data_IF_182466795473
#
_entry.id   IF_182466795473
#
_cell.length_a   1.000
_cell.length_b   1.000
_cell.length_c   1.000
_cell.angle_alpha   90.00
_cell.angle_beta   90.00
_cell.angle_gamma   90.00
#
_symmetry.space_group_name_H-M   'P 1'
#
loop_
_entity.id
_entity.type
_entity.pdbx_description
1 polymer ?
#
# COMPACT_ATOMS: atom_id res chain seq x y z
N UNK A 1 68.09 -42.91 -47.12
CA UNK A 1 66.64 -44.29 -46.84
C UNK A 1 65.96 -43.72 -45.92
N UNK A 2 64.76 -43.55 -46.52
CA UNK A 2 63.22 -43.64 -45.77
C UNK A 2 63.51 -43.47 -44.31
N UNK A 3 62.66 -43.13 -43.34
CA UNK A 3 61.21 -42.36 -43.69
C UNK A 3 60.76 -41.50 -42.82
N UNK A 4 59.78 -40.70 -43.63
CA UNK A 4 59.16 -39.46 -42.37
C UNK A 4 57.48 -40.06 -41.83
N UNK A 5 58.04 -39.76 -40.39
CA UNK A 5 56.29 -40.38 -40.08
C UNK A 5 55.66 -39.00 -39.82
N UNK A 6 54.19 -39.10 -40.77
CA UNK A 6 53.45 -38.43 -40.83
C UNK A 6 52.23 -38.16 -40.05
N UNK A 7 52.20 -37.43 -39.01
CA UNK A 7 51.36 -37.79 -38.24
C UNK A 7 49.63 -37.07 -38.85
N UNK A 8 49.11 -37.77 -38.83
CA UNK A 8 47.52 -37.67 -39.30
C UNK A 8 46.51 -36.85 -38.22
N UNK A 9 46.57 -35.79 -38.36
CA UNK A 9 45.25 -35.31 -37.61
C UNK A 9 44.16 -35.70 -38.26
N UNK A 10 43.09 -36.70 -37.72
CA UNK A 10 42.09 -36.29 -37.83
C UNK A 10 41.01 -35.53 -37.37
N UNK A 11 40.85 -34.62 -38.20
CA UNK A 11 39.88 -33.57 -38.30
C UNK A 11 38.09 -34.40 -38.30
N UNK A 12 38.30 -34.79 -36.86
CA UNK A 12 36.75 -34.79 -36.28
C UNK A 12 35.70 -33.79 -36.59
N UNK A 13 34.79 -33.37 -38.32
CA UNK A 13 33.86 -33.04 -38.43
C UNK A 13 33.08 -32.76 -37.56
N UNK A 14 32.80 -31.90 -36.38
CA UNK A 14 31.63 -32.04 -35.93
C UNK A 14 30.83 -31.24 -36.66
N UNK A 15 29.74 -32.31 -37.40
CA UNK A 15 28.36 -31.66 -37.69
C UNK A 15 27.71 -30.99 -37.21
N UNK A 16 27.80 -29.66 -37.59
CA UNK A 16 26.68 -28.80 -36.97
C UNK A 16 25.42 -29.06 -37.28
N UNK A 17 24.70 -29.85 -36.75
CA UNK A 17 23.53 -29.90 -36.56
C UNK A 17 22.82 -28.53 -36.96
N UNK A 18 21.84 -28.21 -37.94
CA UNK A 18 20.73 -27.52 -37.90
C UNK A 18 20.38 -27.11 -36.57
N UNK A 19 20.26 -25.88 -35.81
CA UNK A 19 19.17 -25.90 -34.82
C UNK A 19 18.19 -25.98 -35.16
N UNK A 20 17.53 -26.96 -34.50
CA UNK A 20 15.86 -27.03 -35.01
C UNK A 20 15.01 -26.28 -34.19
N UNK A 21 14.55 -25.04 -34.96
CA UNK A 21 13.65 -24.37 -34.20
C UNK A 21 13.18 -24.87 -33.09
N UNK A 22 13.55 -24.14 -32.08
CA UNK A 22 12.94 -24.78 -30.58
C UNK A 22 11.18 -24.35 -30.70
N UNK A 23 10.15 -25.75 -30.30
CA UNK A 23 9.06 -25.52 -30.62
C UNK A 23 8.22 -23.75 -29.98
N UNK A 24 9.22 -23.44 -29.22
CA UNK A 24 8.74 -22.22 -28.92
C UNK A 24 8.60 -21.33 -29.95
N UNK A 25 9.89 -20.79 -30.36
CA UNK A 25 10.55 -20.24 -31.29
C UNK A 25 8.96 -20.60 -32.58
N UNK A 26 8.46 -21.78 -33.40
CA UNK A 26 7.41 -22.06 -33.93
C UNK A 26 5.68 -21.94 -33.53
N UNK A 27 5.60 -21.50 -31.93
CA UNK A 27 4.79 -21.35 -31.41
C UNK A 27 4.41 -19.58 -31.70
N UNK A 28 5.87 -19.05 -31.40
CA UNK A 28 5.65 -17.60 -31.21
C UNK A 28 5.67 -16.86 -32.55
N UNK A 29 5.62 -17.68 -33.73
CA UNK A 29 5.46 -17.34 -34.83
C UNK A 29 4.15 -17.53 -35.54
N UNK A 30 2.86 -18.46 -34.95
CA UNK A 30 1.81 -18.41 -35.38
C UNK A 30 1.27 -17.28 -34.00
N UNK A 31 1.78 -16.91 -33.20
CA UNK A 31 1.12 -16.12 -32.10
C UNK A 31 0.87 -14.46 -32.63
N UNK A 32 2.66 -14.50 -33.40
CA UNK A 32 2.90 -12.98 -33.54
C UNK A 32 2.08 -12.98 -35.32
N UNK A 33 1.59 -13.74 -36.18
CA UNK A 33 1.01 -13.99 -37.29
C UNK A 33 -0.32 -13.46 -37.12
N UNK A 34 -1.55 -13.97 -35.64
CA UNK A 34 -2.40 -13.80 -35.08
C UNK A 34 -2.28 -12.36 -34.96
N UNK A 35 -1.47 -12.50 -34.08
CA UNK A 35 -1.83 -11.27 -32.69
C UNK A 35 -1.47 -9.26 -33.32
N UNK A 36 -0.35 -9.75 -34.91
CA UNK A 36 -0.12 -8.24 -35.50
C UNK A 36 -1.20 -8.14 -36.11
N UNK A 37 -2.58 -9.12 -36.24
CA UNK A 37 -3.70 -8.53 -36.75
C UNK A 37 -4.98 -8.05 -35.90
N UNK A 38 -4.87 -9.00 -34.93
CA UNK A 38 -5.77 -9.09 -33.39
C UNK A 38 -5.68 -7.93 -32.34
N UNK A 39 -4.63 -8.01 -31.94
CA UNK A 39 -4.11 -6.65 -31.33
C UNK A 39 -2.47 -6.25 -31.51
N UNK A 40 -2.17 -5.39 -32.93
CA UNK A 40 -1.58 -4.58 -33.30
C UNK A 40 -0.44 -4.60 -32.16
N UNK A 41 -0.92 -3.46 -31.07
CA UNK A 41 -0.43 -2.69 -29.91
C UNK A 41 -0.06 -3.21 -29.45
N UNK A 42 -0.09 -4.53 -28.64
CA UNK A 42 -0.05 -5.40 -27.58
C UNK A 42 1.44 -6.07 -28.41
N UNK A 43 1.90 -6.35 -29.84
CA UNK A 43 2.43 -6.64 -30.23
C UNK A 43 3.83 -5.92 -30.59
N UNK A 44 3.12 -4.61 -30.88
CA UNK A 44 4.14 -3.61 -30.78
C UNK A 44 4.70 -3.09 -29.29
N UNK A 45 4.21 -2.70 -28.20
CA UNK A 45 4.90 -3.08 -26.65
C UNK A 45 5.72 -4.58 -26.53
N UNK A 46 4.82 -5.55 -27.00
CA UNK A 46 6.51 -6.50 -26.77
C UNK A 46 7.69 -6.32 -27.88
N UNK A 47 7.64 -5.80 -28.75
CA UNK A 47 8.92 -5.50 -29.99
C UNK A 47 9.45 -4.42 -29.28
N UNK A 48 9.31 -3.38 -28.73
CA UNK A 48 9.39 -2.38 -27.46
C UNK A 48 10.16 -3.27 -26.60
N UNK A 49 9.80 -3.74 -25.64
CA UNK A 49 10.19 -4.43 -24.85
C UNK A 49 11.79 -5.12 -24.60
N UNK A 50 12.58 -5.33 -23.97
CA UNK A 50 13.91 -6.00 -23.68
C UNK A 50 13.40 -7.59 -24.05
N UNK A 51 12.15 -8.16 -23.26
CA UNK A 51 12.00 -9.18 -23.63
C UNK A 51 11.60 -9.76 -25.30
N UNK A 52 11.47 -8.71 -25.86
CA UNK A 52 11.71 -9.63 -27.48
C UNK A 52 13.07 -9.60 -27.77
N UNK A 53 13.97 -8.68 -27.28
CA UNK A 53 14.92 -8.24 -27.97
C UNK A 53 16.02 -9.50 -27.69
N UNK A 54 15.97 -10.34 -26.15
CA UNK A 54 16.39 -11.43 -25.59
C UNK A 54 16.13 -12.36 -25.72
N UNK A 55 14.70 -12.72 -26.94
CA UNK A 55 14.30 -13.86 -27.22
C UNK A 55 13.20 -14.11 -26.45
N UNK A 56 12.56 -13.35 -25.53
CA UNK A 56 11.46 -14.17 -24.69
C UNK A 56 9.82 -13.25 -25.37
N UNK A 57 9.65 -15.11 -25.58
CA UNK A 57 8.58 -15.03 -26.51
C UNK A 57 6.80 -14.83 -26.25
N UNK A 58 5.93 -14.78 -26.40
CA UNK A 58 4.41 -14.65 -26.19
C UNK A 58 4.67 -15.55 -24.93
N UNK A 59 4.72 -16.74 -26.16
CA UNK A 59 4.30 -18.27 -24.72
C UNK A 59 5.62 -18.71 -23.95
N UNK A 60 6.64 -18.20 -23.49
CA UNK A 60 7.52 -18.40 -22.38
C UNK A 60 6.46 -17.87 -21.06
N UNK A 61 5.69 -16.41 -21.53
CA UNK A 61 4.61 -16.07 -20.20
C UNK A 61 3.05 -16.78 -20.45
N UNK A 62 2.84 -16.95 -21.60
CA UNK A 62 0.96 -17.67 -21.90
C UNK A 62 1.15 -18.54 -22.34
N UNK A 63 2.35 -19.66 -22.65
CA UNK A 63 2.61 -21.00 -23.09
C UNK A 63 1.78 -20.97 -24.24
N UNK A 64 1.30 -22.12 -25.01
CA UNK A 64 0.57 -22.36 -26.03
C UNK A 64 -0.40 -23.31 -26.21
N UNK A 65 -1.28 -23.45 -25.21
CA UNK A 65 -2.48 -24.01 -25.26
C UNK A 65 -3.49 -23.46 -25.85
N UNK A 66 -3.86 -21.68 -26.05
CA UNK A 66 -3.99 -21.28 -27.09
C UNK A 66 -3.69 -21.16 -28.75
N UNK A 67 -4.44 -21.52 -29.21
CA UNK A 67 -4.33 -21.74 -30.82
C UNK A 67 -5.65 -21.26 -31.55
N UNK A 68 -6.83 -20.71 -31.46
CA UNK A 68 -7.55 -19.71 -31.95
C UNK A 68 -8.39 -18.82 -31.41
N UNK A 69 -8.85 -17.75 -31.88
CA UNK A 69 -9.85 -16.58 -31.63
C UNK A 69 -11.02 -17.38 -30.33
N UNK A 70 -11.42 -18.65 -30.52
CA UNK A 70 -12.02 -19.60 -29.98
C UNK A 70 -11.81 -19.78 -28.33
N UNK A 71 -10.21 -20.23 -28.31
CA UNK A 71 -10.00 -20.76 -27.40
C UNK A 71 -8.76 -19.63 -26.24
N UNK A 72 -9.73 -18.37 -26.32
CA UNK A 72 -8.47 -17.49 -25.92
C UNK A 72 -8.60 -17.62 -24.49
N UNK A 73 -9.37 -18.44 -23.38
CA UNK A 73 -9.12 -18.96 -22.12
C UNK A 73 -7.64 -19.97 -21.76
N UNK A 74 -7.64 -20.45 -22.81
CA UNK A 74 -6.31 -21.42 -22.54
C UNK A 74 -4.88 -21.01 -21.91
N UNK A 75 -5.02 -19.86 -22.68
CA UNK A 75 -4.25 -18.84 -22.34
C UNK A 75 -3.44 -18.55 -20.64
N UNK A 76 -2.52 -18.68 -20.09
CA UNK A 76 -2.32 -19.02 -19.15
C UNK A 76 -2.01 -17.33 -18.80
N UNK A 77 -2.61 -16.71 -17.56
CA UNK A 77 -2.42 -14.49 -17.15
C UNK A 77 -1.27 -15.41 -16.30
N UNK A 78 0.25 -14.51 -16.60
CA UNK A 78 1.23 -14.91 -16.01
C UNK A 78 1.25 -14.26 -14.09
N UNK A 79 1.43 -15.13 -13.34
CA UNK A 79 1.74 -14.57 -12.00
C UNK A 79 2.96 -14.70 -11.94
N UNK A 80 3.55 -13.48 -10.60
CA UNK A 80 4.86 -13.72 -10.12
C UNK A 80 5.84 -14.58 -10.29
N UNK A 81 5.37 -16.23 -9.56
CA UNK A 81 5.81 -17.44 -10.03
C UNK A 81 6.27 -17.41 -11.50
N UNK A 82 5.85 -17.26 -12.99
CA UNK A 82 6.10 -17.06 -13.88
C UNK A 82 7.71 -16.15 -14.07
N UNK A 83 7.28 -14.95 -13.40
CA UNK A 83 8.56 -14.22 -13.44
C UNK A 83 9.71 -14.31 -12.84
N UNK A 84 9.38 -15.54 -11.57
CA UNK A 84 10.46 -15.32 -11.08
C UNK A 84 11.38 -16.77 -11.61
N UNK A 85 10.59 -17.36 -12.99
CA UNK A 85 12.20 -18.15 -13.51
C UNK A 85 13.21 -17.61 -14.05
N UNK A 86 12.99 -16.24 -14.21
CA UNK A 86 14.17 -15.70 -14.58
C UNK A 86 14.26 -14.53 -13.80
N UNK A 87 13.07 -13.88 -12.63
CA UNK A 87 13.47 -12.52 -12.28
C UNK A 87 13.43 -13.31 -11.03
N UNK A 88 14.10 -13.97 -10.27
CA UNK A 88 13.84 -15.00 -8.80
C UNK A 88 14.09 -13.41 -7.49
N UNK A 89 15.42 -12.88 -8.13
CA UNK A 89 15.23 -11.57 -6.68
C UNK A 89 14.89 -11.06 -6.43
N UNK A 90 14.37 -10.23 -7.39
CA UNK A 90 12.93 -9.44 -7.54
C UNK A 90 11.52 -9.59 -7.27
N UNK A 91 11.39 -11.05 -7.43
CA UNK A 91 10.14 -11.62 -7.29
C UNK A 91 10.18 -11.78 -5.48
N UNK A 92 11.47 -12.25 -4.82
CA UNK A 92 11.63 -12.66 -3.71
C UNK A 92 11.72 -11.54 -2.54
N UNK A 93 12.42 -9.92 -3.43
CA UNK A 93 12.25 -8.72 -2.45
C UNK A 93 10.53 -8.56 -2.66
N UNK A 94 10.06 -8.50 -3.41
CA UNK A 94 8.66 -8.08 -3.72
C UNK A 94 7.72 -8.77 -2.85
N UNK A 95 7.57 -10.72 -2.68
CA UNK A 95 7.03 -10.92 -1.60
C UNK A 95 7.31 -10.95 -0.30
N UNK A 96 8.40 -10.16 0.08
CA UNK A 96 9.02 -9.47 1.76
C UNK A 96 7.85 -8.42 1.72
N UNK A 97 7.47 -7.28 0.84
CA UNK A 97 7.07 -5.91 0.33
C UNK A 97 5.45 -6.37 0.62
N UNK A 98 5.25 -5.18 1.28
CA UNK A 98 3.92 -4.74 1.33
C UNK A 98 2.88 -5.40 0.34
N UNK A 99 3.13 -4.71 -1.07
CA UNK A 99 2.35 -4.81 -2.13
C UNK A 99 2.00 -7.07 -2.41
N UNK A 100 2.76 -7.39 -2.32
CA UNK A 100 2.61 -9.01 -2.47
C UNK A 100 1.60 -9.04 -1.77
N UNK A 101 1.28 -8.71 -0.51
CA UNK A 101 0.05 -9.07 0.44
C UNK A 101 -1.02 -8.00 0.47
N UNK A 102 -0.97 -7.15 -0.57
CA UNK A 102 -1.96 -6.19 -0.58
C UNK A 102 -3.67 -7.03 -1.17
N UNK A 103 -3.64 -7.95 -1.99
CA UNK A 103 -4.69 -8.27 -2.17
C UNK A 103 -5.17 -9.15 -0.87
N UNK A 104 -4.55 -9.65 -0.16
CA UNK A 104 -5.41 -10.47 0.79
C UNK A 104 -5.34 -9.49 2.29
N UNK A 105 -4.47 -8.27 2.23
CA UNK A 105 -5.24 -7.39 2.94
C UNK A 105 -6.27 -6.76 2.91
N UNK A 106 -6.54 -6.03 1.89
CA UNK A 106 -8.00 -6.02 1.20
C UNK A 106 -8.91 -6.79 1.59
N UNK A 107 -8.81 -8.35 1.47
CA UNK A 107 -10.53 -9.43 1.98
C UNK A 107 -10.13 -9.28 3.63
N UNK A 108 -9.42 -8.97 4.13
CA UNK A 108 -9.23 -9.27 5.21
C UNK A 108 -10.00 -7.74 6.19
N UNK A 109 -10.52 -7.05 5.67
CA UNK A 109 -10.90 -5.49 5.74
C UNK A 109 -12.57 -5.82 6.39
N UNK A 110 -13.42 -6.05 7.32
CA UNK A 110 -14.05 -6.64 7.55
C UNK A 110 -15.51 -6.09 7.00
N UNK A 111 -15.60 -4.66 5.91
CA UNK A 111 -16.63 -4.02 5.26
C UNK A 111 -16.48 -4.28 3.82
N UNK A 112 -14.93 -4.66 3.22
CA UNK A 112 -14.76 -4.69 2.02
C UNK A 112 -16.14 -5.54 1.31
N UNK A 113 -16.87 -6.57 1.86
CA UNK A 113 -17.61 -7.51 1.25
C UNK A 113 -18.95 -7.01 1.42
N UNK A 114 -19.20 -5.77 2.03
CA UNK A 114 -20.82 -5.25 2.25
C UNK A 114 -20.60 -4.13 0.94
N UNK A 115 -19.79 -3.92 -0.42
CA UNK A 115 -19.29 -2.91 -0.72
C UNK A 115 -20.80 -3.24 -2.08
N UNK A 116 -20.97 -1.92 -2.69
CA UNK A 116 -21.98 -2.75 -4.10
C UNK A 116 -21.65 -3.45 -5.10
N UNK A 117 -21.99 -4.74 -5.35
CA UNK A 117 -21.55 -5.96 -6.39
C UNK A 117 -20.70 -4.98 -7.46
N UNK A 118 -21.04 -3.71 -8.07
CA UNK A 118 -20.80 -2.84 -9.17
C UNK A 118 -19.35 -2.48 -9.23
N UNK A 119 -19.12 -2.20 -7.23
CA UNK A 119 -17.81 -1.88 -7.25
C UNK A 119 -16.78 -3.27 -7.00
N UNK A 120 -17.42 -4.14 -6.04
CA UNK A 120 -16.54 -5.14 -5.59
C UNK A 120 -16.23 -5.89 -6.98
N UNK A 121 -17.18 -6.49 -7.66
CA UNK A 121 -16.95 -6.79 -9.36
C UNK A 121 -16.14 -6.09 -10.49
N UNK A 122 -15.19 -7.01 -10.99
CA UNK A 122 -14.55 -6.34 -11.89
C UNK A 122 -13.80 -5.66 -11.91
N UNK A 123 -13.01 -5.59 -10.48
CA UNK A 123 -12.36 -4.64 -10.07
C UNK A 123 -12.67 -2.85 -10.45
N UNK A 124 -13.56 -2.60 -9.91
CA UNK A 124 -14.07 -1.37 -10.19
C UNK A 124 -13.64 -0.42 -9.29
N UNK A 125 -13.49 -1.37 -7.96
CA UNK A 125 -13.22 -0.48 -6.47
C UNK A 125 -12.28 -0.86 -5.71
N UNK A 126 -11.59 -1.15 -5.15
CA UNK A 126 -10.49 -1.55 -3.99
C UNK A 126 -9.42 -2.40 -4.66
N UNK A 127 -10.39 -3.74 -5.40
CA UNK A 127 -9.39 -4.55 -5.93
C UNK A 127 -8.84 -4.47 -7.16
N UNK A 128 -9.42 -3.16 -7.75
CA UNK A 128 -8.27 -2.20 -8.85
C UNK A 128 -6.49 -1.75 -8.47
N UNK A 129 -6.96 -1.59 -7.25
CA UNK A 129 -5.27 -1.00 -6.83
C UNK A 129 -4.78 -2.15 -6.19
N UNK A 130 -5.48 -3.06 -5.02
CA UNK A 130 -5.15 -3.63 -4.85
C UNK A 130 -5.10 -5.40 -5.48
N UNK A 131 -5.23 -5.57 -6.88
CA UNK A 131 -4.73 -6.38 -7.32
C UNK A 131 -3.32 -6.67 -7.85
N UNK A 132 -2.64 -5.68 -7.39
CA UNK A 132 -0.58 -6.15 -7.08
C UNK A 132 -0.59 -7.15 -6.46
N UNK A 133 -1.54 -7.81 -5.56
CA UNK A 133 -1.01 -8.56 -4.24
C UNK A 133 -1.18 -9.74 -4.87
N UNK A 134 -0.62 -11.01 -4.58
CA UNK A 134 -0.18 -11.86 -5.30
C UNK A 134 -1.31 -13.05 -4.86
N UNK A 135 -1.83 -13.74 -5.79
CA UNK A 135 -3.49 -14.32 -5.38
C UNK A 135 -2.83 -16.09 -5.57
N UNK A 136 -3.91 -16.83 -5.19
CA UNK A 136 -3.68 -18.47 -4.82
C UNK A 136 -3.89 -18.72 -6.16
N UNK A 137 -3.48 -19.69 -6.64
CA UNK A 137 -4.30 -20.08 -8.17
C UNK A 137 -6.16 -20.92 -8.30
N UNK A 138 -6.16 -20.92 -7.28
CA UNK A 138 -7.89 -20.65 -6.42
C UNK A 138 -8.48 -19.63 -6.16
N UNK A 139 -7.64 -18.78 -6.26
CA UNK A 139 -8.59 -17.28 -6.33
C UNK A 139 -8.76 -17.05 -7.91
N UNK A 140 -7.50 -16.89 -8.50
CA UNK A 140 -7.51 -16.71 -9.83
C UNK A 140 -8.64 -17.07 -10.60
N UNK A 141 -8.84 -18.78 -10.41
CA UNK A 141 -9.67 -19.29 -10.69
C UNK A 141 -11.29 -18.74 -10.52
N UNK A 142 -11.31 -18.69 -9.47
CA UNK A 142 -12.41 -18.36 -9.02
C UNK A 142 -12.78 -16.70 -9.73
N UNK A 143 -11.65 -15.55 -9.75
CA UNK A 143 -12.30 -14.49 -10.45
C UNK A 143 -12.49 -14.26 -11.92
N UNK A 144 -11.51 -15.61 -12.16
CA UNK A 144 -11.78 -15.82 -14.08
C UNK A 144 -13.26 -16.51 -14.46
N UNK A 145 -13.92 -17.33 -13.03
CA UNK A 145 -15.12 -17.79 -13.27
C UNK A 145 -16.42 -16.64 -12.99
N UNK A 146 -15.64 -15.56 -12.50
CA UNK A 146 -16.46 -14.30 -11.78
C UNK A 146 -16.75 -12.80 -13.10
N UNK A 147 -15.73 -13.79 -14.20
CA UNK A 147 -16.02 -12.77 -15.57
C UNK A 147 -14.84 -11.85 -15.57
N UNK A 148 -14.14 -12.21 -14.29
CA UNK A 148 -12.93 -11.32 -14.71
C UNK A 148 -11.07 -12.32 -15.29
N UNK A 149 -11.66 -12.16 -16.32
CA UNK A 149 -10.36 -13.06 -16.95
C UNK A 149 -9.28 -12.49 -17.51
N UNK A 150 -9.20 -11.17 -16.73
CA UNK A 150 -7.53 -9.91 -16.95
C UNK A 150 -7.25 -9.11 -16.19
N UNK A 151 -5.98 -8.76 -16.02
CA UNK A 151 -5.55 -7.79 -14.77
C UNK A 151 -5.09 -8.39 -13.65
N UNK A 152 -4.94 -9.30 -13.24
CA UNK A 152 -4.83 -9.75 -11.94
C UNK A 152 -3.30 -9.98 -11.88
N UNK A 153 -1.86 -10.24 -13.21
CA UNK A 153 -0.98 -9.62 -12.98
C UNK A 153 -0.24 -8.52 -11.79
N UNK A 154 0.10 -9.15 -11.15
CA UNK A 154 1.03 -8.36 -10.23
C UNK A 154 2.36 -7.30 -10.63
N UNK A 155 2.90 -8.13 -11.88
CA UNK A 155 4.55 -7.58 -12.01
C UNK A 155 3.90 -6.92 -13.63
N UNK A 156 2.84 -6.47 -13.34
CA UNK A 156 2.87 -5.25 -14.67
C UNK A 156 1.61 -3.57 -13.84
N UNK A 157 2.49 -3.92 -12.73
CA UNK A 157 1.80 -2.87 -11.74
C UNK A 157 2.31 -1.11 -12.21
N UNK A 158 3.79 -1.31 -11.89
CA UNK A 158 4.81 -0.58 -12.25
C UNK A 158 5.40 -0.05 -13.71
N UNK A 159 5.87 -1.14 -14.30
CA UNK A 159 6.29 -1.37 -15.93
C UNK A 159 5.46 -2.24 -16.07
N UNK A 160 4.41 -1.70 -17.40
CA UNK A 160 3.05 -2.16 -17.57
C UNK A 160 3.31 -3.14 -19.14
N UNK A 161 2.97 -3.80 -18.82
CA UNK A 161 2.46 -4.72 -20.34
C UNK A 161 1.81 -4.21 -21.29
N UNK A 162 2.23 -4.50 -22.46
CA UNK A 162 3.50 -5.94 -23.04
C UNK A 162 4.63 -4.79 -22.96
N UNK A 163 5.61 -3.48 -22.38
CA UNK A 163 6.29 -3.06 -23.25
C UNK A 163 7.61 -3.41 -21.92
N UNK A 164 6.77 -3.67 -20.51
CA UNK A 164 7.65 -3.79 -19.09
C UNK A 164 8.92 -3.52 -18.87
N UNK A 165 8.79 -1.83 -19.32
CA UNK A 165 10.01 -0.96 -19.31
C UNK A 165 10.28 -0.22 -18.03
N UNK A 166 11.86 -0.79 -18.04
CA UNK A 166 12.75 -0.53 -16.77
C UNK A 166 12.44 1.31 -16.40
N UNK A 167 12.12 1.71 -17.57
CA UNK A 167 12.37 3.28 -17.67
C UNK A 167 11.29 3.86 -16.98
N UNK A 168 9.51 3.51 -18.06
CA UNK A 168 8.83 3.62 -17.28
C UNK A 168 8.09 3.85 -15.93
N UNK A 169 8.69 2.21 -15.00
CA UNK A 169 8.56 1.60 -13.78
C UNK A 169 9.93 3.34 -12.94
N UNK A 170 10.90 3.62 -13.44
CA UNK A 170 11.19 4.51 -12.59
C UNK A 170 11.03 5.94 -12.78
N UNK A 171 9.69 6.75 -13.51
CA UNK A 171 8.54 7.58 -13.71
C UNK A 171 7.52 7.83 -11.96
N UNK A 172 7.77 8.49 -11.94
CA UNK A 172 6.93 8.55 -10.45
C UNK A 172 5.32 8.52 -10.53
N UNK A 173 4.94 9.03 -12.28
CA UNK A 173 3.70 8.88 -12.78
C UNK A 173 3.20 7.38 -12.56
N UNK A 174 4.24 6.37 -12.44
CA UNK A 174 3.91 4.71 -12.59
C UNK A 174 3.41 5.01 -11.10
N UNK A 175 3.17 5.46 -10.06
CA UNK A 175 2.76 5.55 -8.79
C UNK A 175 1.51 5.88 -8.58
N UNK A 176 0.92 6.68 -9.72
CA UNK A 176 -0.21 7.68 -9.25
C UNK A 176 -1.30 7.34 -9.03
N UNK A 177 -1.43 6.67 -9.96
CA UNK A 177 -2.69 5.32 -10.28
C UNK A 177 -3.19 4.88 -9.18
N UNK A 178 -2.72 4.52 -8.18
CA UNK A 178 -3.09 4.00 -6.79
C UNK A 178 -2.68 4.88 -5.64
N UNK A 179 -1.58 5.49 -5.59
CA UNK A 179 -0.91 7.04 -4.09
C UNK A 179 -1.31 7.85 -4.33
N UNK A 180 -3.26 8.09 -4.26
CA UNK A 180 -3.65 9.29 -4.63
C UNK A 180 -5.11 9.59 -3.83
N UNK A 181 -5.56 10.31 -3.57
CA UNK A 181 -6.74 10.74 -3.33
C UNK A 181 -7.38 10.79 -1.69
N UNK A 182 -8.25 9.84 -1.61
CA UNK A 182 -8.68 10.09 -0.27
C UNK A 182 -7.85 9.62 0.55
N UNK A 183 -7.53 9.00 1.27
CA UNK A 183 -6.88 8.37 2.32
C UNK A 183 -5.49 8.32 2.64
N UNK A 184 -4.68 8.40 1.18
CA UNK A 184 -3.36 8.50 0.86
C UNK A 184 -3.12 8.99 -0.41
N UNK A 185 -2.93 10.48 -0.22
CA UNK A 185 -3.31 11.49 -1.53
C UNK A 185 -1.21 11.66 -1.74
N UNK A 186 -0.65 10.18 -1.46
CA UNK A 186 0.86 10.77 -1.27
C UNK A 186 1.44 11.38 -2.84
N UNK A 187 0.79 10.75 -3.75
CA UNK A 187 1.27 11.82 -5.90
C UNK A 187 1.13 12.70 -5.30
N UNK A 188 -0.61 13.97 -4.93
CA UNK A 188 -1.02 15.07 -4.92
C UNK A 188 0.57 15.76 -3.60
N UNK A 189 0.79 15.01 -2.66
CA UNK A 189 2.06 15.96 -1.76
C UNK A 189 3.14 15.56 -2.51
N UNK A 190 3.50 14.85 -3.05
CA UNK A 190 5.12 14.55 -3.68
C UNK A 190 5.23 15.92 -5.03
N UNK A 191 4.36 15.68 -6.09
CA UNK A 191 4.15 16.68 -6.94
C UNK A 191 3.83 17.94 -7.06
N UNK A 192 3.02 17.89 -5.58
CA UNK A 192 3.30 19.96 -5.21
C UNK A 192 4.15 20.13 -4.42
N UNK A 193 5.36 19.30 -4.13
CA UNK A 193 6.11 19.53 -2.78
C UNK A 193 7.54 20.36 -3.87
N UNK A 194 8.70 20.44 -3.38
CA UNK A 194 9.98 20.90 -3.90
C UNK A 194 10.37 19.50 -4.59
N UNK A 195 10.33 18.34 -4.05
CA UNK A 195 11.22 17.25 -4.69
C UNK A 195 10.33 16.58 -5.77
N UNK A 196 8.69 16.60 -5.88
CA UNK A 196 7.88 16.47 -7.48
C UNK A 196 8.21 17.30 -8.23
N UNK A 197 8.39 18.97 -8.04
CA UNK A 197 8.12 20.10 -8.92
C UNK A 197 9.63 20.12 -9.70
N UNK A 198 11.12 19.82 -8.82
CA UNK A 198 12.10 19.34 -9.43
C UNK A 198 12.34 18.03 -10.17
N UNK A 199 11.81 17.16 -9.81
CA UNK A 199 11.77 15.87 -10.80
C UNK A 199 10.70 16.38 -11.75
N UNK A 200 9.87 16.70 -12.04
CA UNK A 200 9.36 16.97 -13.15
C UNK A 200 9.83 18.04 -14.30
N UNK A 201 10.16 18.82 -13.64
CA UNK A 201 11.48 19.99 -14.70
C UNK A 201 12.58 19.15 -14.90
N UNK A 202 12.87 18.41 -14.31
CA UNK A 202 14.36 17.28 -14.57
C UNK A 202 13.48 16.18 -15.65
N UNK A 203 12.24 16.21 -15.82
CA UNK A 203 11.67 15.00 -16.72
C UNK A 203 11.35 15.91 -18.28
N UNK A 204 10.91 16.92 -17.99
CA UNK A 204 10.33 18.07 -18.86
C UNK A 204 11.88 18.66 -19.65
N UNK A 205 13.03 18.16 -19.15
CA UNK A 205 14.55 18.65 -19.66
C UNK A 205 14.49 20.18 -18.98
N UNK A 206 13.48 21.05 -18.20
CA UNK A 206 13.83 22.30 -18.02
C UNK A 206 14.91 22.75 -17.10
N UNK A 207 15.40 21.32 -16.32
CA UNK A 207 16.50 21.42 -15.67
C UNK A 207 17.23 20.24 -16.23
N UNK A 208 18.43 19.91 -15.69
CA UNK A 208 19.71 19.06 -16.22
C UNK A 208 19.49 17.84 -15.56
N UNK A 209 19.99 16.90 -16.21
CA UNK A 209 19.46 15.24 -15.84
C UNK A 209 20.79 15.28 -14.11
N UNK A 210 21.49 15.99 -14.61
CA UNK A 210 22.23 15.97 -12.92
C UNK A 210 21.70 16.66 -12.31
N UNK A 211 20.62 17.54 -11.71
CA UNK A 211 19.87 18.42 -10.65
C UNK A 211 18.84 17.35 -9.65
N UNK A 212 19.11 17.92 -8.71
CA UNK A 212 18.46 16.58 -7.90
C UNK A 212 17.34 17.08 -7.54
N UNK A 213 16.34 16.42 -7.33
CA UNK A 213 14.98 15.72 -7.49
C UNK A 213 14.21 14.69 -7.65
N UNK A 214 14.68 13.74 -6.25
CA UNK A 214 14.35 12.82 -5.68
C UNK A 214 12.93 12.39 -6.37
N UNK A 215 12.44 11.12 -6.94
CA UNK A 215 11.07 10.69 -7.33
C UNK A 215 10.81 9.09 -6.22
N UNK A 216 9.22 8.79 -6.23
CA UNK A 216 9.15 7.44 -5.66
C UNK A 216 9.95 6.15 -4.83
N UNK A 217 10.40 6.36 -6.43
CA UNK A 217 11.62 5.02 -6.40
C UNK A 217 12.89 5.67 -5.86
N UNK A 218 13.09 6.55 -5.90
CA UNK A 218 14.35 6.80 -5.43
C UNK A 218 14.64 6.57 -3.59
N UNK A 219 13.37 7.17 -2.92
CA UNK A 219 12.92 6.96 -1.65
C UNK A 219 12.42 5.38 -1.26
N UNK A 220 11.26 4.60 -2.09
CA UNK A 220 10.92 3.67 -1.63
C UNK A 220 11.37 2.75 -2.02
N UNK A 221 12.37 2.62 -3.53
CA UNK A 221 12.93 1.46 -4.01
C UNK A 221 14.61 1.29 -4.04
N UNK A 222 14.69 1.81 -2.76
CA UNK A 222 16.56 2.07 -2.98
C UNK A 222 16.84 1.02 -3.68
N UNK A 223 18.17 1.08 -4.44
CA UNK A 223 19.05 0.07 -5.58
C UNK A 223 18.43 -0.94 -6.46
N UNK A 224 16.88 -0.29 -6.53
CA UNK A 224 15.95 -1.06 -7.31
C UNK A 224 15.23 -2.35 -6.88
N UNK A 225 15.58 -2.36 -5.25
CA UNK A 225 14.74 -3.43 -4.06
C UNK A 225 13.14 -3.11 -4.44
N UNK A 226 12.37 -4.73 -4.37
CA UNK A 226 10.86 -4.61 -4.90
C UNK A 226 10.74 -4.43 -3.33
N UNK A 227 11.18 -4.92 -2.02
CA UNK A 227 10.67 -4.73 -0.90
C UNK A 227 10.24 -3.04 -0.62
N UNK A 228 9.20 -2.82 -1.04
CA UNK A 228 8.71 -1.76 -0.84
C UNK A 228 8.26 -1.29 0.79
N UNK A 229 8.73 -0.87 1.92
CA UNK A 229 8.54 -0.88 3.33
C UNK A 229 8.62 1.00 3.44
N UNK A 230 8.29 1.22 4.66
CA UNK A 230 7.92 2.29 5.14
C UNK A 230 8.53 2.36 6.82
N UNK A 231 8.82 3.06 7.60
CA UNK A 231 9.05 2.59 9.33
C UNK A 231 8.23 2.55 10.37
N UNK A 232 7.06 3.98 9.55
CA UNK A 232 5.18 3.52 9.92
C UNK A 232 4.55 3.28 9.47
N UNK A 233 4.85 2.34 8.56
CA UNK A 233 4.09 1.64 7.80
C UNK A 233 2.60 2.46 7.46
N UNK A 234 1.53 2.13 6.86
CA UNK A 234 0.80 2.74 6.70
C UNK A 234 -0.25 3.59 7.69
N UNK A 235 -0.11 3.03 8.60
CA UNK A 235 -1.34 3.72 9.88
C UNK A 235 -0.58 4.61 10.90
N UNK A 236 0.88 4.85 11.07
CA UNK A 236 1.77 5.18 11.63
C UNK A 236 1.62 4.89 13.38
N UNK A 237 1.74 3.65 13.07
CA UNK A 237 1.66 2.94 14.70
C UNK A 237 2.86 1.66 14.54
N UNK A 238 3.56 1.54 15.75
CA UNK A 238 4.53 0.56 15.52
C UNK A 238 4.46 -0.35 16.70
N UNK A 239 5.71 -1.11 16.96
CA UNK A 239 5.93 -2.04 18.16
C UNK A 239 7.21 -1.87 18.58
N UNK A 240 7.90 -1.77 19.24
CA UNK A 240 7.30 -1.34 20.47
C UNK A 240 6.52 -0.12 20.44
N UNK A 241 5.56 0.15 21.44
CA UNK A 241 5.30 1.41 21.85
C UNK A 241 6.06 2.56 21.65
N UNK A 242 6.15 3.85 21.82
CA UNK A 242 6.71 5.08 21.82
C UNK A 242 7.49 5.11 23.03
N UNK A 243 8.45 5.60 23.40
CA UNK A 243 9.13 5.74 25.17
C UNK A 243 8.04 6.95 25.70
N UNK A 244 8.03 7.85 25.03
CA UNK A 244 7.14 9.13 26.00
C UNK A 244 6.19 8.41 25.86
N UNK A 245 5.58 9.04 27.51
CA UNK A 245 4.23 8.16 28.12
C UNK A 245 2.82 8.54 27.78
N UNK A 246 2.90 9.82 27.43
CA UNK A 246 1.13 10.58 26.66
C UNK A 246 1.29 9.86 25.11
N UNK A 247 2.46 9.35 24.65
CA UNK A 247 2.44 9.25 23.19
C UNK A 247 1.96 7.76 23.04
N UNK A 248 2.24 7.26 24.44
CA UNK A 248 2.37 5.57 24.27
C UNK A 248 0.77 5.20 24.56
N UNK A 249 0.21 5.91 25.55
CA UNK A 249 -1.11 6.22 26.20
C UNK A 249 -1.83 5.89 24.68
N UNK A 250 -1.92 7.29 23.89
CA UNK A 250 -2.19 7.77 22.62
C UNK A 250 -2.58 6.25 21.90
N UNK A 251 -1.07 5.81 21.53
CA UNK A 251 -1.20 4.83 20.34
C UNK A 251 -1.72 3.42 21.02
N UNK A 252 -2.12 3.33 22.33
CA UNK A 252 -2.44 2.45 22.59
C UNK A 252 -3.96 2.83 22.76
N UNK A 253 -4.70 3.80 23.04
CA UNK A 253 -5.95 3.63 22.40
C UNK A 253 -6.52 3.66 20.91
N UNK A 254 -5.32 3.92 20.44
CA UNK A 254 -5.66 4.31 18.47
C UNK A 254 -5.77 2.18 18.33
N UNK A 255 -4.69 1.88 18.42
CA UNK A 255 -4.91 0.26 18.78
C UNK A 255 -6.27 -0.63 19.34
N UNK A 256 -6.68 -0.26 20.44
CA UNK A 256 -8.06 -0.68 20.96
C UNK A 256 -8.65 -0.47 19.87
N UNK A 257 -8.72 1.22 19.19
CA UNK A 257 -9.74 1.80 18.43
C UNK A 257 -9.69 0.77 17.01
N UNK A 258 -8.65 0.17 16.70
CA UNK A 258 -7.95 -0.65 15.31
C UNK A 258 -8.34 -1.73 15.81
N UNK A 259 -8.89 -2.62 17.00
CA UNK A 259 -9.33 -3.74 17.70
C UNK A 259 -8.07 -4.49 17.82
N UNK A 260 -7.03 -3.94 18.16
CA UNK A 260 -5.83 -5.06 17.97
C UNK A 260 -5.27 -5.37 19.31
N UNK A 261 -5.86 -4.53 20.60
CA UNK A 261 -6.13 -4.04 21.33
C UNK A 261 -7.67 -4.52 21.88
N UNK A 262 -7.97 -5.00 23.28
CA UNK A 262 -8.96 -5.18 23.76
C UNK A 262 -9.13 -3.88 24.91
N UNK A 263 -10.59 -3.14 25.39
CA UNK A 263 -10.40 -2.17 26.39
C UNK A 263 -9.83 -2.27 27.73
N UNK A 264 -8.93 -3.26 28.02
CA UNK A 264 -8.11 -3.28 29.02
C UNK A 264 -6.65 -3.36 28.23
N UNK A 265 -6.38 -3.68 27.19
CA UNK A 265 -5.01 -3.52 26.56
C UNK A 265 -4.41 -4.89 26.20
N UNK A 266 -5.30 -5.65 26.37
CA UNK A 266 -4.56 -6.81 25.80
C UNK A 266 -4.64 -7.25 24.43
N UNK A 267 -4.26 -7.98 23.90
CA UNK A 267 -4.27 -8.29 22.27
C UNK A 267 -5.10 -9.36 22.02
N UNK A 268 -5.72 -9.08 21.01
CA UNK A 268 -7.22 -9.68 20.02
C UNK A 268 -6.77 -10.61 18.74
N UNK A 269 -7.29 -11.55 18.47
CA UNK A 269 -7.39 -12.13 17.51
C UNK A 269 -7.09 -11.66 16.19
N UNK A 270 -7.60 -9.89 16.45
CA UNK A 270 -7.14 -9.06 14.92
C UNK A 270 -5.31 -8.73 15.12
N UNK A 271 -4.85 -8.69 16.53
CA UNK A 271 -3.34 -8.40 16.29
C UNK A 271 -2.40 -9.83 15.20
N UNK A 272 -3.40 -10.99 14.91
CA UNK A 272 -2.56 -12.06 14.25
C UNK A 272 -2.70 -11.45 12.73
N UNK A 273 -3.71 -10.60 12.90
CA UNK A 273 -4.05 -10.24 11.06
C UNK A 273 -3.48 -9.12 11.00
N UNK A 274 -3.09 -8.12 11.70
CA UNK A 274 -1.54 -7.06 12.42
C UNK A 274 -0.53 -7.46 11.52
N UNK A 275 -0.07 -8.59 12.12
CA UNK A 275 0.79 -9.11 12.20
C UNK A 275 1.17 -9.33 10.50
N UNK A 276 0.29 -10.77 10.52
CA UNK A 276 0.69 -11.38 8.71
C UNK A 276 0.30 -10.17 7.41
N UNK A 277 -0.56 -9.28 8.14
CA UNK A 277 -1.03 -8.25 6.77
C UNK A 277 0.60 -7.11 6.96
N UNK A 278 1.42 -7.54 8.12
CA UNK A 278 2.48 -6.73 7.81
C UNK A 278 2.38 -4.73 8.34
N UNK A 279 1.35 -4.48 8.87
CA UNK A 279 0.74 -3.37 8.94
C UNK A 279 1.68 -2.33 9.41
N UNK A 280 2.71 -2.51 10.44
CA UNK A 280 3.33 -1.82 11.51
C UNK A 280 4.70 -2.72 11.94
N UNK A 281 5.58 -1.80 11.68
CA UNK A 281 7.23 -2.50 12.10
C UNK A 281 6.64 -2.91 14.05
N UNK A 282 7.34 -4.49 13.95
CA UNK A 282 7.05 -5.23 15.47
C UNK A 282 8.00 -5.14 16.53
N UNK A 283 9.39 -4.71 15.66
CA UNK A 283 10.33 -4.31 16.92
C UNK A 283 11.17 -3.33 16.37
N UNK A 284 11.97 -2.85 17.65
CA UNK A 284 12.88 -1.39 16.74
C UNK A 284 13.89 -1.44 16.47
N UNK A 285 14.28 -2.81 15.85
CA UNK A 285 15.87 -2.92 15.22
C UNK A 285 14.57 -2.83 13.72
N UNK A 286 13.59 -3.38 13.26
CA UNK A 286 13.10 -3.41 11.87
C UNK A 286 12.50 -1.96 11.71
N UNK A 287 12.04 -1.08 12.72
CA UNK A 287 11.67 0.12 12.44
C UNK A 287 13.29 0.87 12.33
N UNK A 288 14.39 0.54 13.13
CA UNK A 288 15.46 1.45 12.70
C UNK A 288 16.40 1.12 11.34
N UNK A 289 16.52 0.03 11.08
CA UNK A 289 16.51 -0.11 9.54
C UNK A 289 16.00 0.65 8.40
N UNK A 290 14.50 0.45 9.03
CA UNK A 290 14.00 1.41 7.46
C UNK A 290 14.30 3.07 8.31
N UNK A 291 14.28 3.63 9.16
CA UNK A 291 14.62 4.84 8.84
C UNK A 291 16.00 4.92 9.00
N UNK A 292 17.23 4.13 8.84
CA UNK A 292 18.49 4.24 8.65
C UNK A 292 18.14 4.58 7.35
N UNK A 293 17.52 3.80 6.11
CA UNK A 293 17.88 3.59 4.44
C UNK A 293 17.15 4.69 4.06
N UNK A 294 16.01 5.16 4.96
CA UNK A 294 15.20 6.91 4.69
C UNK A 294 16.77 7.47 5.07
N UNK A 295 17.24 7.68 6.14
CA UNK A 295 18.17 8.82 6.09
C UNK A 295 19.38 8.70 5.02
N UNK A 296 19.89 7.28 5.33
CA UNK A 296 21.04 7.13 3.77
C UNK A 296 20.29 8.13 2.51
N UNK A 297 19.12 7.71 2.25
CA UNK A 297 18.72 8.02 1.00
C UNK A 297 18.82 10.01 0.83
N UNK A 298 17.99 10.26 2.26
CA UNK A 298 18.42 11.87 1.86
C UNK A 298 19.59 12.34 2.09
N UNK A 299 21.04 11.97 2.56
CA UNK A 299 21.66 12.53 2.89
C UNK A 299 22.78 12.27 1.45
N UNK A 300 22.12 11.82 0.23
CA UNK A 300 23.18 11.68 -0.39
C UNK A 300 22.74 13.54 -1.20
N UNK A 301 21.40 13.48 -0.99
CA UNK A 301 21.71 15.57 -1.52
C UNK A 301 21.05 16.49 0.03
N UNK A 302 21.69 16.21 0.86
CA UNK A 302 20.94 17.08 2.07
C UNK A 302 22.03 16.48 3.34
N UNK A 303 22.69 17.70 3.93
CA UNK A 303 23.52 17.43 5.48
C UNK A 303 22.45 15.99 6.47
N UNK A 304 22.85 15.28 6.96
CA UNK A 304 22.46 14.38 8.19
C UNK A 304 21.87 14.93 9.07
N UNK A 305 22.32 16.58 9.73
CA UNK A 305 21.69 17.40 10.46
C UNK A 305 20.39 17.82 9.93
N UNK A 306 20.23 18.27 8.82
CA UNK A 306 18.86 18.55 7.87
C UNK A 306 17.97 17.48 8.05
N UNK A 307 18.72 16.32 7.27
CA UNK A 307 17.38 15.19 7.03
C UNK A 307 16.71 14.80 8.10
N UNK A 308 17.94 14.39 9.57
CA UNK A 308 17.03 13.50 10.80
C UNK A 308 16.16 14.72 11.07
N UNK A 309 16.70 15.86 11.10
CA UNK A 309 15.91 16.98 11.53
C UNK A 309 14.04 17.12 11.04
N UNK A 310 14.32 16.66 9.41
CA UNK A 310 12.78 17.41 8.88
C UNK A 310 11.70 15.49 9.60
N UNK A 311 12.93 14.48 9.64
CA UNK A 311 12.16 13.60 10.06
C UNK A 311 12.12 13.42 10.97
N UNK A 312 12.58 13.74 12.36
CA UNK A 312 12.17 14.12 13.29
C UNK A 312 10.77 14.82 13.74
N UNK A 313 10.72 16.00 12.79
CA UNK A 313 9.21 17.35 12.63
C UNK A 313 8.70 16.08 12.21
N UNK A 314 8.66 15.01 11.37
CA UNK A 314 7.55 14.08 10.75
C UNK A 314 6.92 13.15 12.24
N UNK A 315 7.98 13.18 12.88
CA UNK A 315 7.74 12.13 13.87
C UNK A 315 6.72 12.63 15.08
N UNK A 316 7.00 14.14 15.45
CA UNK A 316 6.28 14.90 16.26
C UNK A 316 5.11 14.91 15.74
N UNK A 317 4.87 16.06 14.00
CA UNK A 317 3.58 15.55 13.61
C UNK A 317 2.84 14.24 14.00
N UNK A 318 3.17 12.95 13.84
CA UNK A 318 2.43 11.52 14.27
C UNK A 318 2.33 12.24 15.79
N UNK A 319 3.16 12.00 16.63
CA UNK A 319 2.66 12.31 18.14
C UNK A 319 1.21 13.09 18.37
N UNK A 320 1.94 14.27 17.92
CA UNK A 320 0.28 15.33 18.03
C UNK A 320 -0.59 14.92 17.40
N UNK A 321 -0.23 14.28 16.24
CA UNK A 321 -2.00 13.85 15.42
C UNK A 321 -2.68 12.51 16.51
N UNK A 322 -1.43 11.77 16.66
CA UNK A 322 -2.52 10.87 17.66
C UNK A 322 -3.08 11.02 18.74
N UNK A 323 -2.52 11.76 19.45
CA UNK A 323 -3.20 12.98 21.00
C UNK A 323 -4.73 13.63 20.52
N UNK A 324 -4.80 14.18 18.96
CA UNK A 324 -5.99 14.30 18.94
C UNK A 324 -6.79 13.52 18.27
N UNK A 325 -6.47 12.32 17.59
CA UNK A 325 -7.11 11.45 16.84
C UNK A 325 -7.67 10.53 18.65
N UNK A 326 -6.88 10.47 19.36
CA UNK A 326 -6.83 9.45 21.26
C UNK A 326 -8.34 10.39 21.66
N UNK A 327 -7.99 11.50 21.75
CA UNK A 327 -9.27 12.32 22.42
C UNK A 327 -10.53 11.68 21.38
N UNK A 328 -10.11 12.18 20.89
CA UNK A 328 -11.23 11.90 19.85
C UNK A 328 -12.12 10.35 20.11
N UNK A 329 -11.66 9.52 20.29
CA UNK A 329 -11.79 7.94 20.30
C UNK A 329 -12.09 7.73 21.52
N UNK A 330 -11.43 8.44 22.72
CA UNK A 330 -12.43 8.51 24.46
C UNK A 330 -13.76 9.22 24.72
N UNK A 331 -13.64 10.43 23.55
CA UNK A 331 -15.22 11.19 23.38
C UNK A 331 -16.57 10.21 23.51
N UNK A 332 -15.80 9.52 22.34
CA UNK A 332 -17.18 8.74 21.59
C UNK A 332 -17.10 7.13 22.52
N UNK A 333 -16.19 7.03 22.93
CA UNK A 333 -16.12 5.33 24.26
C UNK A 333 -16.82 5.98 25.24
N UNK A 334 -16.79 7.29 25.93
CA UNK A 334 -17.41 7.47 26.95
C UNK A 334 -18.90 7.50 26.69
N UNK A 335 -19.32 7.75 25.87
CA UNK A 335 -20.81 7.61 25.30
C UNK A 335 -21.38 6.17 25.33
N UNK A 336 -20.24 5.45 24.66
CA UNK A 336 -20.49 3.88 24.92
C UNK A 336 -20.54 3.57 26.43
N UNK A 337 -19.73 3.80 27.18
CA UNK A 337 -19.41 3.96 28.69
C UNK A 337 -21.02 4.49 29.47
N UNK A 338 -21.57 5.42 29.46
CA UNK A 338 -22.37 5.98 29.37
C UNK A 338 -23.94 5.17 29.40
N UNK A 339 -23.92 4.21 28.93
CA UNK A 339 -24.79 3.71 27.93
C UNK A 339 -25.86 4.86 27.27
N UNK A 340 -24.82 5.90 26.77
CA UNK A 340 -25.97 6.76 25.47
C UNK A 340 -25.63 6.38 24.28
N UNK A 341 -24.70 5.21 23.76
CA UNK A 341 -24.69 4.52 22.74
C UNK A 341 -24.37 3.23 23.19
N UNK A 342 -25.31 2.27 22.67
CA UNK A 342 -25.65 0.95 22.08
C UNK A 342 -24.30 0.18 21.02
N UNK A 343 -23.88 -0.91 22.10
CA UNK A 343 -22.64 -1.78 21.23
C UNK A 343 -24.00 -2.23 19.66
N UNK A 344 -23.01 -1.69 18.31
CA UNK A 344 -23.56 -2.32 17.26
C UNK A 344 -23.08 -3.86 17.47
N UNK A 345 -24.08 -4.63 16.67
CA UNK A 345 -24.13 -6.15 16.18
C UNK A 345 -22.55 -6.34 15.86
N UNK A 346 -22.15 -5.57 14.62
CA UNK A 346 -20.91 -6.05 13.96
C UNK A 346 -19.66 -5.47 14.91
N UNK A 347 -20.08 -4.68 15.94
CA UNK A 347 -18.74 -4.55 16.39
C UNK A 347 -18.52 -5.69 17.70
N UNK A 348 -17.26 -5.54 18.09
CA UNK A 348 -16.68 -7.02 19.24
C UNK A 348 -16.96 -6.09 20.69
N UNK A 349 -16.74 -4.70 20.52
CA UNK A 349 -16.51 -3.93 21.97
C UNK A 349 -17.92 -3.09 22.19
N UNK A 350 -18.12 -2.36 23.20
CA UNK A 350 -18.53 -1.38 23.30
C UNK A 350 -17.57 0.00 22.98
N UNK A 351 -16.93 0.00 22.14
CA UNK A 351 -16.22 1.03 22.01
C UNK A 351 -15.68 0.99 20.14
N UNK A 352 -15.39 2.44 20.06
CA UNK A 352 -15.13 2.79 18.28
C UNK A 352 -14.66 1.68 17.88
N UNK A 353 -14.54 1.46 16.50
CA UNK A 353 -13.33 0.66 15.90
C UNK A 353 -13.18 1.48 14.49
N UNK A 354 -12.41 1.40 14.66
CA UNK A 354 -11.59 2.67 13.12
C UNK A 354 -11.73 2.12 11.65
N UNK A 355 -11.99 0.37 11.92
CA UNK A 355 -12.33 -0.54 10.45
C UNK A 355 -13.38 0.14 9.67
N UNK A 356 -14.50 0.01 10.72
CA UNK A 356 -15.93 0.24 10.42
C UNK A 356 -16.39 1.25 9.34
N UNK A 357 -15.14 2.15 8.65
CA UNK A 357 -15.31 3.03 7.64
C UNK A 357 -16.79 3.94 7.16
N UNK A 358 -17.35 3.66 6.41
CA UNK A 358 -18.37 4.65 5.74
C UNK A 358 -19.50 3.96 6.41
N UNK A 359 -19.54 2.53 6.82
CA UNK A 359 -20.26 1.89 7.35
C UNK A 359 -20.87 1.89 8.91
N UNK A 360 -19.64 2.84 9.09
CA UNK A 360 -19.82 3.12 11.36
C UNK A 360 -21.49 3.42 10.87
N UNK A 361 -21.98 3.35 12.64
CA UNK A 361 -23.57 3.05 12.64
C UNK A 361 -24.44 4.54 12.50
N UNK A 362 -22.98 6.07 12.96
CA UNK A 362 -23.43 6.81 13.39
C UNK A 362 -22.98 7.98 12.77
N UNK A 363 -23.14 9.36 12.71
CA UNK A 363 -22.80 10.18 12.25
C UNK A 363 -21.45 10.55 13.15
N UNK A 364 -21.22 10.53 14.58
CA UNK A 364 -19.98 11.19 15.15
C UNK A 364 -19.23 10.10 14.77
N UNK A 365 -19.68 8.44 14.83
CA UNK A 365 -18.51 7.49 14.62
C UNK A 365 -18.06 7.52 13.04
N UNK A 366 -18.62 8.38 11.77
CA UNK A 366 -18.33 8.67 10.69
C UNK A 366 -17.41 9.27 10.73
N UNK A 367 -17.47 10.43 11.25
CA UNK A 367 -16.34 12.11 11.42
C UNK A 367 -15.30 11.00 12.58
N UNK A 368 -15.05 9.97 13.01
CA UNK A 368 -13.97 9.72 13.80
C UNK A 368 -13.26 8.92 12.47
N UNK A 369 -14.13 8.37 11.76
CA UNK A 369 -13.06 7.87 10.15
C UNK A 369 -12.86 8.69 9.67
N UNK A 370 -13.41 9.60 9.16
CA UNK A 370 -12.79 10.69 8.68
C UNK A 370 -11.49 11.38 8.99
N UNK A 371 -11.34 11.75 10.86
CA UNK A 371 -10.73 12.18 11.10
C UNK A 371 -9.17 11.47 11.02
N UNK A 372 -9.58 10.06 11.30
CA UNK A 372 -8.68 8.86 11.19
C UNK A 372 -7.93 8.64 9.85
N UNK A 373 -8.92 8.48 8.87
CA UNK A 373 -8.27 7.65 7.23
C UNK A 373 -8.39 8.62 6.84
N UNK A 374 -8.55 10.33 6.40
CA UNK A 374 -8.68 11.18 5.63
C UNK A 374 -7.63 12.35 6.07
N UNK A 375 -7.79 12.52 7.50
CA UNK A 375 -7.07 14.58 7.85
C UNK A 375 -6.03 13.90 8.52
N UNK A 376 -5.88 12.54 9.68
CA UNK A 376 -4.80 12.32 10.37
C UNK A 376 -3.79 11.70 9.10
N UNK A 377 -4.28 11.41 8.12
CA UNK A 377 -3.71 10.66 7.10
C UNK A 377 -2.24 11.80 6.83
N UNK A 378 -3.10 12.96 5.98
CA UNK A 378 -2.72 13.78 5.53
C UNK A 378 -1.59 14.80 6.35
N UNK A 379 -2.11 14.99 7.75
CA UNK A 379 -1.43 15.63 8.64
C UNK A 379 0.70 14.95 8.59
N UNK A 380 0.52 13.71 8.81
CA UNK A 380 1.93 13.18 8.78
C UNK A 380 2.41 12.91 7.70
N UNK A 381 1.55 12.20 6.36
CA UNK A 381 1.85 11.97 5.13
C UNK A 381 2.48 13.40 4.40
N UNK A 382 2.21 14.46 4.69
CA UNK A 382 1.90 15.98 4.20
C UNK A 382 4.00 16.48 5.00
N UNK A 383 3.71 15.96 5.84
CA UNK A 383 4.83 16.15 6.65
C UNK A 383 6.40 15.14 6.01
N UNK A 384 6.42 14.28 5.71
CA UNK A 384 7.11 12.73 5.26
C UNK A 384 7.43 13.36 3.64
N UNK A 385 6.06 13.83 3.22
CA UNK A 385 6.67 14.46 1.62
C UNK A 385 7.07 15.99 1.30
N UNK A 386 7.20 16.80 2.47
CA UNK A 386 7.43 17.68 2.51
C UNK A 386 6.65 18.94 2.00
N UNK A 387 5.48 18.65 2.05
CA UNK A 387 4.36 19.39 1.59
C UNK A 387 3.03 19.77 2.49
N UNK A 388 3.91 21.51 2.91
CA UNK A 388 3.32 22.08 4.32
C UNK A 388 1.53 22.24 3.46
N UNK A 389 0.99 22.12 2.68
CA UNK A 389 0.17 22.73 2.28
C UNK A 389 -1.15 21.16 3.18
N UNK A 390 -0.83 20.13 2.76
CA UNK A 390 -1.13 18.80 3.08
C UNK A 390 -1.12 18.85 4.63
N UNK A 391 -0.08 19.10 5.03
CA UNK A 391 0.20 18.76 6.47
C UNK A 391 -0.79 19.37 7.18
N UNK A 392 -0.75 20.92 6.97
CA UNK A 392 -1.23 21.93 7.72
C UNK A 392 -2.85 22.20 7.17
N UNK A 393 -3.18 22.48 5.87
CA UNK A 393 -4.80 22.74 5.59
C UNK A 393 -5.50 21.70 5.40
N UNK A 394 -5.06 20.75 4.94
CA UNK A 394 -6.01 19.38 4.70
C UNK A 394 -5.61 18.36 5.71
N UNK A 395 -4.40 18.26 6.25
CA UNK A 395 -4.38 17.50 7.74
C UNK A 395 -4.49 18.43 9.33
N UNK A 396 -3.87 19.17 9.71
CA UNK A 396 -3.80 19.27 11.00
C UNK A 396 -5.16 19.98 11.16
N UNK A 397 -5.50 20.99 10.20
CA UNK A 397 -6.49 21.93 10.44
C UNK A 397 -7.77 21.53 10.67
N UNK A 398 -8.08 20.24 9.61
CA UNK A 398 -9.21 19.44 9.66
C UNK A 398 -9.39 18.53 10.67
N UNK A 399 -7.92 17.51 11.52
CA UNK A 399 -7.94 17.08 12.48
C UNK A 399 -8.81 17.92 13.80
N UNK A 400 -8.41 19.08 13.65
CA UNK A 400 -8.74 20.15 14.83
C UNK A 400 -10.24 20.40 14.60
N UNK A 401 -10.83 20.42 13.30
CA UNK A 401 -12.13 20.56 13.09
C UNK A 401 -12.74 19.46 13.50
N UNK A 402 -12.55 18.25 12.98
CA UNK A 402 -13.14 17.35 13.50
C UNK A 402 -13.15 16.73 14.90
N UNK A 403 -12.17 17.32 15.92
CA UNK A 403 -11.96 17.09 17.02
C UNK A 403 -13.36 17.81 17.91
N UNK A 404 -13.78 19.27 17.10
CA UNK A 404 -14.48 20.24 17.55
C UNK A 404 -16.02 19.56 17.29
N UNK A 405 -15.98 18.83 15.83
CA UNK A 405 -17.52 18.53 15.65
C UNK A 405 -17.84 17.23 16.61
N UNK A 406 -16.73 16.11 16.95
CA UNK A 406 -17.06 15.34 17.82
C UNK A 406 -17.75 16.03 18.94
N UNK A 407 -16.88 16.64 19.68
CA UNK A 407 -17.07 16.92 21.25
C UNK A 407 -18.71 18.03 20.84
N UNK A 408 -19.09 18.37 19.78
CA UNK A 408 -20.74 19.22 19.50
C UNK A 408 -21.62 17.85 19.57
N UNK A 409 -21.03 17.45 18.62
CA UNK A 409 -22.10 15.84 18.72
C UNK A 409 -21.86 15.07 19.96
N UNK A 410 -21.45 14.58 20.64
CA UNK A 410 -21.21 14.20 22.09
C UNK A 410 -21.87 14.71 22.88
N UNK A 411 -21.85 15.98 22.99
CA UNK A 411 -22.25 17.07 23.98
C UNK A 411 -24.05 16.77 23.35
N UNK A 412 -24.51 16.84 22.32
CA UNK A 412 -25.92 16.73 21.58
C UNK A 412 -26.54 15.60 22.06
N UNK A 413 -25.58 14.40 22.09
CA UNK A 413 -26.22 13.07 22.25
C UNK A 413 -26.47 12.96 24.08
N UNK A 414 -25.69 13.69 24.64
CA UNK A 414 -25.66 13.78 26.22
C UNK A 414 -26.87 14.91 26.49
N UNK A 415 -27.16 15.72 25.57
CA UNK A 415 -28.50 16.51 26.27
C UNK A 415 -29.78 15.59 25.61
N UNK A 416 -29.92 14.64 24.60
CA UNK A 416 -30.89 14.33 23.89
C UNK A 416 -31.32 13.06 24.96
N UNK A 417 -30.40 12.34 25.81
CA UNK A 417 -30.39 11.58 26.65
C UNK A 417 -30.78 11.71 28.27
N UNK A 418 -30.55 13.47 28.37
CA UNK A 418 -30.80 14.04 29.50
C UNK A 418 -32.55 14.28 29.46
N UNK A 419 -32.88 14.50 28.43
CA UNK A 419 -34.12 15.13 27.76
C UNK A 419 -35.30 14.04 27.25
N UNK A 420 -34.92 12.98 26.97
CA UNK A 420 -35.87 11.54 27.34
C UNK A 420 -35.92 11.04 28.29
N UNK A 421 -35.50 11.04 29.36
CA UNK A 421 -35.15 10.67 30.66
C UNK A 421 -34.84 9.23 30.70
N UNK A 422 -34.20 8.46 29.64
CA UNK A 422 -33.77 7.03 29.35
C UNK A 422 -32.82 6.71 30.17
N UNK A 423 -32.07 8.22 31.27
CA UNK A 423 -30.62 7.53 32.02
C UNK A 423 -31.39 8.29 32.88
N UNK A 424 -31.91 7.94 33.89
CA UNK A 424 -31.93 8.30 35.43
C UNK A 424 -32.73 7.46 36.33
N UNK A 425 -31.72 5.98 35.39
CA UNK A 425 -31.43 4.51 36.91
C UNK A 425 -30.07 3.99 36.21
N UNK A 426 -29.13 3.97 37.34
CA UNK A 426 -27.83 3.21 38.21
C UNK A 426 -27.42 2.52 36.84
N UNK A 427 -26.12 2.36 36.19
CA UNK A 427 -25.40 1.06 35.94
C UNK A 427 -24.18 1.70 36.85
N UNK A 428 -24.01 0.07 37.71
CA UNK A 428 -22.77 0.11 38.64
C UNK A 428 -21.36 0.70 37.29
N UNK A 429 -20.31 1.41 38.12
CA UNK A 429 -19.05 1.79 37.69
C UNK A 429 -18.22 0.25 36.66
N UNK A 430 -18.16 0.05 35.63
CA UNK A 430 -16.81 0.12 35.02
C UNK A 430 -16.07 1.28 34.37
N UNK A 431 -15.26 1.10 35.84
CA UNK A 431 -13.90 1.92 35.68
C UNK A 431 -13.02 1.82 35.07
N UNK A 432 -13.01 2.43 33.64
CA UNK A 432 -11.81 2.61 32.65
C UNK A 432 -11.16 3.63 33.27
N UNK A 433 -9.66 3.11 34.13
CA UNK A 433 -8.86 4.25 34.74
C UNK A 433 -8.19 4.96 34.07
N UNK A 434 -8.86 5.95 35.24
CA UNK A 434 -8.93 7.80 34.64
C UNK A 434 -7.60 8.16 33.09
N UNK A 435 -8.17 8.32 32.26
CA UNK A 435 -7.84 9.26 31.04
C UNK A 435 -8.24 10.90 31.97
N UNK A 436 -6.72 11.84 31.99
CA UNK A 436 -7.10 12.97 32.66
C UNK A 436 -7.92 13.69 31.77
N UNK A 437 -9.02 14.06 32.43
CA UNK A 437 -10.51 15.36 32.09
C UNK A 437 -9.21 16.28 30.82
N UNK A 438 -9.82 16.63 30.08
CA UNK A 438 -8.93 17.69 29.50
C UNK A 438 -8.66 19.20 30.12
N UNK A 439 -7.48 19.17 31.17
CA UNK A 439 -7.19 20.93 30.94
C UNK A 439 -7.09 21.78 30.00
N UNK A 440 -8.10 22.49 29.73
CA UNK A 440 -8.38 23.85 28.89
C UNK A 440 -7.37 25.05 29.30
N UNK A 441 -6.16 24.71 28.24
CA UNK A 441 -4.80 25.20 28.78
C UNK A 441 -5.67 26.01 26.83
N UNK A 442 -5.95 27.56 27.81
CA UNK A 442 -5.93 28.29 26.42
C UNK A 442 -4.65 28.04 25.55
N UNK A 443 -5.25 28.04 24.23
CA UNK A 443 -4.01 28.58 22.90
C UNK A 443 -3.83 30.33 23.62
N UNK A 444 -2.75 30.60 23.93
CA UNK A 444 -2.19 32.31 23.45
C UNK A 444 -0.99 31.72 22.67
#
# INVERSE_FOLDING_TARGET
MKAGLMMVFIFAALGLAPAGLRAENVGNIKCLNCHKRATPNVVMDWKFSKHSSEGITCAHCHGLEHTSSKDSEKAKLPQPSTCAKCHEEQVAQFRRGKHAISWAAMKAMPTTHMLPMALTKGSRGCGSCHKIGEKSPEEVAKLKAEGSGYGHAACDSCHTRHAFSKVEALQPQACQTCHMGFDHPQWEMYSTSKHGVRGLLKQSGVLPKTASGPVCQTCHMQDGDHEVRTPWGYLAVRLPLPEDEEWRKDQTTILQALGVLDTEGNPTARLEIFKAADVARLTQEAFDIEREKLLDTCTQCHSERFASGELAKGDELIKKADHLLAEAILIIASLYQDGILDKPESYTNAFPDLLTFHDAPRPIEQRLFLMHLEHRMRTFQGAFHANPDYALWYGWSKMVQDLTAIQEMAEELREKARNTGEHCEKSDTVTYTEVAKPTNQSLK
#
